data_IF_945112668470
#
_entry.id   IF_945112668470
#
_cell.length_a   1.000
_cell.length_b   1.000
_cell.length_c   1.000
_cell.angle_alpha   90.00
_cell.angle_beta   90.00
_cell.angle_gamma   90.00
#
_symmetry.space_group_name_H-M   'P 1'
#
loop_
_entity.id
_entity.type
_entity.pdbx_description
1 polymer ?
#
# COMPACT_ATOMS: atom_id res chain seq x y z
N UNK A 1 2.98 -6.26 28.10
CA UNK A 1 2.34 -7.41 28.65
C UNK A 1 2.78 -8.55 29.29
N UNK A 2 4.31 -9.25 29.10
CA UNK A 2 4.65 -9.77 30.15
C UNK A 2 5.09 -10.28 31.42
N UNK A 3 5.56 -8.13 31.48
CA UNK A 3 5.38 -7.81 32.98
C UNK A 3 4.05 -7.72 33.42
N UNK A 4 3.00 -7.89 33.12
CA UNK A 4 1.55 -7.25 33.61
C UNK A 4 1.62 -5.26 33.43
N UNK A 5 2.10 -5.21 32.71
CA UNK A 5 2.12 -3.30 32.57
C UNK A 5 1.34 -3.28 31.36
N UNK A 6 0.38 -2.14 31.41
CA UNK A 6 0.05 -1.48 30.29
C UNK A 6 -1.36 -1.94 29.92
N UNK A 7 -2.46 -2.39 31.16
CA UNK A 7 -3.85 -2.77 30.47
C UNK A 7 -4.77 -1.65 31.61
N UNK A 8 -5.93 -1.89 31.45
CA UNK A 8 -6.73 -1.19 31.91
C UNK A 8 -8.12 -1.97 32.18
N UNK A 9 -8.83 -2.09 33.47
CA UNK A 9 -9.97 -2.15 33.70
C UNK A 9 -11.42 -1.41 33.21
N UNK A 10 -12.00 -2.80 31.77
CA UNK A 10 -13.21 -2.11 31.61
C UNK A 10 -14.17 -2.57 31.48
N UNK A 11 -15.40 -2.17 32.02
CA UNK A 11 -16.67 -2.70 32.48
C UNK A 11 -16.97 -3.22 31.07
N UNK A 12 -17.69 -4.88 31.08
CA UNK A 12 -18.44 -5.52 30.16
C UNK A 12 -19.83 -5.16 29.77
N UNK A 13 -19.62 -4.75 28.94
CA UNK A 13 -21.14 -4.50 27.66
C UNK A 13 -21.92 -5.85 28.32
N UNK A 14 -21.31 -6.93 27.52
CA UNK A 14 -22.21 -8.34 27.78
C UNK A 14 -21.12 -9.25 29.12
N UNK A 15 -22.37 -9.40 29.96
CA UNK A 15 -22.32 -10.19 31.07
C UNK A 15 -22.48 -11.58 30.50
N UNK A 16 -21.38 -12.37 30.83
CA UNK A 16 -21.76 -13.64 30.55
C UNK A 16 -21.02 -14.55 31.98
N UNK A 17 -21.96 -15.80 31.58
CA UNK A 17 -22.11 -16.92 33.30
C UNK A 17 -20.64 -17.79 32.58
N UNK A 18 -19.43 -17.80 32.38
CA UNK A 18 -18.35 -17.90 31.52
C UNK A 18 -17.34 -18.31 32.31
N UNK A 19 -16.82 -19.43 32.86
CA UNK A 19 -15.49 -19.17 34.06
C UNK A 19 -14.39 -18.44 33.00
N UNK A 20 -13.67 -17.31 33.57
CA UNK A 20 -12.79 -16.53 33.17
C UNK A 20 -13.24 -14.86 32.42
N UNK A 21 -14.64 -14.91 32.17
CA UNK A 21 -14.90 -13.82 31.50
C UNK A 21 -16.25 -13.29 32.42
N UNK A 22 -16.79 -13.97 33.56
CA UNK A 22 -17.97 -14.06 34.42
C UNK A 22 -17.17 -12.73 35.52
N UNK A 23 -16.92 -11.76 35.14
CA UNK A 23 -15.93 -10.19 36.39
C UNK A 23 -17.15 -9.09 35.62
N UNK A 24 -17.80 -8.02 36.67
CA UNK A 24 -17.90 -6.95 35.96
C UNK A 24 -16.88 -5.81 35.18
N UNK A 25 -15.66 -6.32 35.16
CA UNK A 25 -14.74 -5.63 34.33
C UNK A 25 -13.88 -6.60 33.65
N UNK A 26 -13.57 -6.39 32.03
CA UNK A 26 -12.33 -7.02 31.51
C UNK A 26 -11.15 -6.06 31.77
N UNK A 27 -9.67 -7.01 31.80
CA UNK A 27 -8.67 -6.94 31.12
C UNK A 27 -8.34 -5.89 29.74
N UNK A 28 -8.43 -4.80 29.06
CA UNK A 28 -7.68 -4.39 28.12
C UNK A 28 -6.68 -4.10 28.46
N UNK A 29 -5.12 -5.13 27.51
CA UNK A 29 -4.05 -4.48 27.14
C UNK A 29 -4.00 -3.43 26.23
N UNK A 30 -4.26 -2.15 26.32
CA UNK A 30 -3.86 -1.24 25.54
C UNK A 30 -1.87 -0.67 24.84
N UNK A 31 -1.42 -1.41 25.75
CA UNK A 31 0.07 -1.84 25.30
C UNK A 31 0.04 -2.71 23.68
N UNK A 32 -1.09 -3.50 23.39
CA UNK A 32 -0.89 -3.81 22.04
C UNK A 32 -1.18 -3.21 21.18
N UNK A 33 -1.71 -2.28 21.16
CA UNK A 33 -2.27 -0.79 20.09
C UNK A 33 -1.37 -0.32 20.00
N UNK A 34 -0.62 0.42 21.06
CA UNK A 34 0.54 0.68 21.03
C UNK A 34 1.54 0.22 20.10
N UNK A 35 1.85 -0.77 20.12
CA UNK A 35 2.85 -1.58 19.39
C UNK A 35 2.47 -1.73 17.61
N UNK A 36 1.01 -1.82 17.73
CA UNK A 36 0.79 -2.04 15.97
C UNK A 36 0.48 -0.67 15.50
N UNK A 37 0.17 0.67 16.36
CA UNK A 37 0.20 1.70 15.72
C UNK A 37 1.54 2.24 15.50
N UNK A 38 2.43 1.67 15.86
CA UNK A 38 4.25 1.74 15.38
C UNK A 38 4.62 0.57 14.40
N UNK A 39 4.39 -0.53 14.25
CA UNK A 39 4.45 -1.83 13.32
C UNK A 39 3.70 -2.09 12.59
N UNK A 40 2.48 -1.32 12.57
CA UNK A 40 1.52 -1.76 10.89
C UNK A 40 1.90 -0.24 10.11
N UNK A 41 1.70 0.68 10.21
CA UNK A 41 2.37 1.11 9.12
C UNK A 41 3.91 0.84 8.69
N UNK A 42 4.87 0.61 9.67
CA UNK A 42 5.88 0.12 8.86
C UNK A 42 5.96 -1.19 8.07
N UNK A 43 5.04 -2.32 8.08
CA UNK A 43 4.65 -3.20 7.52
C UNK A 43 4.06 -2.92 6.37
N UNK A 44 3.16 -1.94 6.43
CA UNK A 44 2.45 -1.42 4.83
C UNK A 44 3.70 -0.79 3.68
N UNK A 45 4.58 0.15 4.86
CA UNK A 45 5.60 0.84 4.08
C UNK A 45 6.54 -0.31 3.42
N UNK A 46 6.84 -1.12 4.08
CA UNK A 46 7.59 -2.24 3.07
C UNK A 46 7.00 -2.67 2.02
N UNK A 47 5.85 -3.04 2.10
CA UNK A 47 4.76 -3.73 1.10
C UNK A 47 4.77 -2.72 0.24
N UNK A 48 3.82 -0.99 0.14
CA UNK A 48 4.09 -0.32 -0.96
C UNK A 48 5.13 0.34 -1.11
N UNK A 49 6.31 0.27 -0.85
CA UNK A 49 7.35 0.41 -1.41
C UNK A 49 7.62 -0.73 -2.42
N UNK A 50 7.46 -2.01 -1.60
CA UNK A 50 8.18 -3.19 -2.82
C UNK A 50 6.86 -3.38 -3.98
N UNK A 51 5.92 -2.55 -3.89
CA UNK A 51 5.08 -2.33 -4.98
C UNK A 51 5.16 -0.89 -6.24
N UNK A 52 6.29 -0.32 -5.12
CA UNK A 52 6.86 1.36 -5.98
C UNK A 52 5.66 1.81 -6.22
N UNK A 53 4.84 2.21 -5.02
CA UNK A 53 3.90 3.16 -5.02
C UNK A 53 4.24 4.56 -4.35
N UNK A 54 3.42 5.56 -5.35
CA UNK A 54 3.64 6.68 -5.32
C UNK A 54 3.37 7.60 -3.80
N UNK A 55 4.42 8.20 -3.50
CA UNK A 55 4.00 8.85 -1.78
C UNK A 55 2.70 9.15 -1.22
N UNK A 56 1.67 9.72 -1.94
CA UNK A 56 0.20 9.74 -1.73
C UNK A 56 -0.22 8.56 -1.77
N UNK A 57 -0.49 7.50 -2.24
CA UNK A 57 -0.83 6.32 -1.86
C UNK A 57 -0.35 5.94 -0.95
N UNK A 58 1.25 5.94 -0.74
CA UNK A 58 1.68 5.49 0.72
C UNK A 58 1.36 5.79 2.27
N UNK A 59 1.05 7.80 1.84
CA UNK A 59 0.76 8.28 3.05
C UNK A 59 -0.93 8.45 3.43
N UNK A 60 -1.83 8.07 2.12
CA UNK A 60 -3.28 7.99 2.36
C UNK A 60 -3.01 6.30 3.01
N UNK A 61 -2.71 5.31 2.80
CA UNK A 61 -3.16 3.92 3.43
C UNK A 61 -2.20 3.86 5.05
N UNK A 62 -1.35 4.42 5.33
CA UNK A 62 -0.44 5.22 6.13
C UNK A 62 -1.37 5.77 7.21
N UNK A 63 -2.39 6.72 6.69
CA UNK A 63 -3.32 7.07 7.31
C UNK A 63 -5.03 6.42 7.66
N UNK A 64 -5.01 5.50 7.12
CA UNK A 64 -6.31 4.76 7.12
C UNK A 64 -5.66 3.51 7.93
N UNK A 65 -4.28 3.27 7.70
CA UNK A 65 -3.98 2.44 8.84
C UNK A 65 -4.21 3.04 10.86
N UNK A 66 -3.54 4.19 10.29
CA UNK A 66 -3.38 4.64 11.58
C UNK A 66 -5.04 5.12 12.21
N UNK A 67 -6.24 5.34 11.24
CA UNK A 67 -7.98 5.52 11.76
C UNK A 67 -7.25 4.25 12.48
N UNK A 68 -7.65 2.70 11.53
CA UNK A 68 -7.81 1.65 11.86
C UNK A 68 -7.39 1.41 13.17
N UNK A 69 -6.15 1.22 13.79
CA UNK A 69 -5.37 1.39 14.91
C UNK A 69 -6.20 1.93 16.56
N UNK A 70 -6.44 3.36 15.83
CA UNK A 70 -6.79 4.14 16.93
C UNK A 70 -8.32 3.91 17.01
N UNK A 71 -8.42 3.86 16.18
CA UNK A 71 -10.60 3.52 16.25
C UNK A 71 -10.54 2.40 16.97
N UNK A 72 -10.04 1.46 16.95
CA UNK A 72 -9.87 -0.16 17.53
C UNK A 72 -9.71 0.18 19.18
N UNK A 73 -8.65 0.58 19.22
CA UNK A 73 -8.21 1.69 20.85
C UNK A 73 -9.58 2.14 21.23
N UNK A 74 -9.61 3.24 20.78
CA UNK A 74 -11.33 3.88 20.95
C UNK A 74 -12.45 2.59 21.48
N UNK A 75 -12.64 1.94 20.67
CA UNK A 75 -13.53 0.48 20.52
C UNK A 75 -12.91 -0.30 22.12
N UNK A 76 -11.96 -0.50 22.40
CA UNK A 76 -11.94 -1.08 23.12
C UNK A 76 -11.98 -0.48 24.59
N UNK A 77 -11.68 0.83 24.93
CA UNK A 77 -11.77 1.24 25.82
C UNK A 77 -13.26 2.11 26.06
N UNK A 78 -14.34 1.74 25.29
CA UNK A 78 -15.51 2.49 25.43
C UNK A 78 -16.50 1.11 25.97
N UNK A 79 -16.89 1.48 27.01
CA UNK A 79 -17.68 0.54 28.29
C UNK A 79 -19.11 0.32 27.53
N UNK A 80 -19.62 1.39 26.45
CA UNK A 80 -21.03 1.60 25.91
C UNK A 80 -21.23 0.58 24.50
N UNK A 81 -22.35 -0.03 24.05
CA UNK A 81 -22.50 -0.38 22.95
C UNK A 81 -22.51 0.35 21.74
N UNK A 82 -21.39 1.99 22.03
CA UNK A 82 -20.73 2.86 21.14
C UNK A 82 -19.58 2.56 20.69
N UNK A 83 -18.86 1.23 20.96
CA UNK A 83 -17.63 0.57 21.05
C UNK A 83 -17.99 -0.19 19.42
N UNK A 84 -18.97 -0.63 19.31
CA UNK A 84 -19.45 -1.29 17.26
C UNK A 84 -19.12 0.16 16.39
N UNK A 85 -19.84 1.18 16.75
CA UNK A 85 -19.31 2.30 15.98
C UNK A 85 -18.17 2.52 15.53
N UNK A 86 -16.69 2.32 16.07
CA UNK A 86 -15.56 2.65 16.23
C UNK A 86 -15.10 1.43 15.99
N UNK A 87 -15.25 0.35 16.42
CA UNK A 87 -15.28 -1.42 15.45
C UNK A 87 -15.52 -0.83 13.80
N UNK A 88 -16.38 -0.79 13.64
CA UNK A 88 -17.23 -0.88 12.06
C UNK A 88 -16.31 0.50 11.11
N UNK A 89 -15.90 1.27 11.62
CA UNK A 89 -14.98 2.69 11.56
C UNK A 89 -13.79 2.11 10.87
N UNK A 90 -13.03 1.03 12.12
CA UNK A 90 -11.58 0.45 12.08
C UNK A 90 -12.05 -0.45 10.52
N UNK A 91 -12.83 -1.46 10.74
CA UNK A 91 -13.05 -2.27 9.74
C UNK A 91 -13.55 -1.53 8.35
N UNK A 92 -14.18 -0.41 8.49
CA UNK A 92 -13.87 0.63 6.87
C UNK A 92 -12.65 1.12 6.65
N UNK A 93 -11.85 0.93 7.49
CA UNK A 93 -10.58 2.01 7.35
C UNK A 93 -9.43 0.62 7.15
N UNK A 94 -9.82 -0.67 6.88
CA UNK A 94 -9.35 -1.72 7.01
C UNK A 94 -9.44 -2.26 5.62
N UNK A 95 -10.50 -2.09 5.17
CA UNK A 95 -11.27 -2.26 3.12
C UNK A 95 -10.67 -1.53 3.09
N UNK A 96 -9.84 -0.06 3.09
CA UNK A 96 -9.11 0.40 2.18
C UNK A 96 -8.04 0.33 2.18
N UNK A 97 -7.16 -0.54 3.46
CA UNK A 97 -6.18 -0.60 2.78
C UNK A 97 -5.95 -2.43 2.37
N UNK A 98 -7.07 -3.10 2.47
CA UNK A 98 -7.61 -4.20 1.26
C UNK A 98 -7.40 -4.03 -0.26
N UNK A 99 -8.21 -2.79 -0.30
CA UNK A 99 -8.09 -2.23 -1.56
C UNK A 99 -6.89 -2.03 -1.83
N UNK A 100 -5.94 -0.87 -1.64
CA UNK A 100 -4.83 -0.37 -1.91
C UNK A 100 -3.82 -1.83 -2.26
N UNK A 101 -3.80 -2.78 -1.07
CA UNK A 101 -3.04 -3.74 -0.86
C UNK A 101 -2.66 -4.99 -2.23
N UNK A 102 -4.51 -5.33 -2.51
CA UNK A 102 -5.12 -6.24 -3.01
C UNK A 102 -4.88 -5.78 -4.89
N UNK A 103 -5.41 -4.57 -4.80
CA UNK A 103 -5.56 -3.99 -6.49
C UNK A 103 -4.66 -2.90 -7.03
N UNK A 104 -4.58 -1.70 -6.00
CA UNK A 104 -3.73 -0.73 -6.98
C UNK A 104 -2.09 -1.46 -6.61
N UNK A 105 -1.83 -1.73 -5.40
CA UNK A 105 -0.45 -1.82 -5.31
C UNK A 105 -0.17 -3.49 -5.75
N UNK A 106 -0.96 -4.42 -5.81
CA UNK A 106 -0.51 -5.73 -6.73
C UNK A 106 -0.40 -5.74 -7.97
N UNK A 107 -1.13 -4.19 -8.72
CA UNK A 107 -1.00 -4.54 -10.10
C UNK A 107 0.39 -3.39 -10.53
N UNK A 108 0.78 -2.35 -9.40
CA UNK A 108 2.14 -2.03 -9.85
C UNK A 108 3.10 -2.72 -9.82
N UNK A 109 3.12 -3.13 -8.68
CA UNK A 109 4.02 -4.77 -8.59
C UNK A 109 3.88 -5.16 -9.94
N UNK A 110 3.19 -5.59 -10.59
CA UNK A 110 3.18 -6.62 -11.63
C UNK A 110 4.20 -5.85 -13.11
N UNK A 111 3.90 -4.28 -12.91
CA UNK A 111 4.37 -3.33 -13.45
C UNK A 111 6.12 -3.21 -13.45
N UNK A 112 6.42 -3.70 -12.96
CA UNK A 112 8.28 -3.95 -11.83
C UNK A 112 8.81 -5.16 -12.68
N UNK A 113 7.84 -6.39 -12.57
CA UNK A 113 8.56 -6.98 -12.38
C UNK A 113 7.81 -8.71 -12.33
N UNK A 114 7.94 -9.68 -12.65
CA UNK A 114 7.58 -10.66 -12.07
C UNK A 114 7.97 -11.36 -10.94
N UNK A 115 9.26 -10.83 -10.56
CA UNK A 115 10.02 -11.43 -9.26
C UNK A 115 9.35 -10.57 -8.48
N UNK A 116 9.45 -8.94 -8.75
CA UNK A 116 9.12 -8.33 -7.54
C UNK A 116 7.35 -8.71 -7.27
N UNK A 117 6.59 -9.16 -8.56
CA UNK A 117 4.97 -9.39 -8.36
C UNK A 117 4.83 -10.51 -7.20
N UNK A 118 5.79 -11.45 -7.25
CA UNK A 118 5.55 -13.26 -6.71
C UNK A 118 5.60 -12.26 -5.59
N UNK A 119 7.09 -11.68 -5.20
CA UNK A 119 6.82 -11.27 -3.60
C UNK A 119 6.69 -10.20 -3.06
N UNK A 120 5.65 -9.52 -3.96
CA UNK A 120 4.40 -8.71 -2.84
C UNK A 120 3.42 -9.69 -3.06
N UNK A 121 2.97 -10.13 -4.03
CA UNK A 121 1.86 -11.32 -4.19
C UNK A 121 2.01 -12.24 -2.31
N UNK A 122 2.89 -12.98 -2.33
CA UNK A 122 3.22 -13.51 -1.23
C UNK A 122 2.53 -13.00 0.16
N UNK A 123 3.80 -11.92 0.02
CA UNK A 123 3.27 -11.17 1.24
C UNK A 123 1.91 -10.11 1.43
N UNK A 124 1.61 -9.99 0.73
CA UNK A 124 0.16 -9.25 0.99
C UNK A 124 -0.92 -10.41 0.90
N UNK A 125 -0.77 -11.44 -0.19
CA UNK A 125 -1.49 -12.42 0.16
C UNK A 125 -1.28 -12.96 1.70
N UNK A 126 -0.51 -12.62 2.64
CA UNK A 126 -0.02 -13.30 4.16
C UNK A 126 -0.76 -12.42 4.99
N UNK A 127 -0.63 -11.08 4.37
CA UNK A 127 -0.83 -10.06 5.07
C UNK A 127 -2.74 -9.71 5.10
N UNK A 128 -2.98 -9.65 4.16
CA UNK A 128 -4.52 -9.63 4.06
C UNK A 128 -4.75 -10.89 4.74
N UNK A 129 -4.86 -12.04 4.47
CA UNK A 129 -5.76 -13.42 5.48
C UNK A 129 -5.41 -13.11 6.94
N UNK A 130 -4.15 -12.56 7.20
CA UNK A 130 -3.61 -12.74 8.71
C UNK A 130 -4.65 -11.71 9.64
N UNK A 131 -4.40 -10.38 8.58
CA UNK A 131 -5.36 -9.49 8.81
C UNK A 131 -6.46 -8.95 9.24
N UNK A 132 -7.34 -10.30 8.29
CA UNK A 132 -8.95 -10.42 8.56
C UNK A 132 -9.09 -11.08 9.87
N UNK A 133 -8.22 -11.62 10.27
CA UNK A 133 -8.36 -12.25 11.75
C UNK A 133 -8.52 -11.62 13.13
N UNK A 134 -7.77 -10.52 13.40
CA UNK A 134 -7.77 -9.33 14.12
C UNK A 134 -8.79 -9.06 14.37
N UNK A 135 -10.34 -8.37 13.41
CA UNK A 135 -10.89 -8.00 13.23
C UNK A 135 -12.02 -8.66 14.48
N UNK A 136 -12.18 -9.94 13.87
CA UNK A 136 -12.67 -11.23 14.38
C UNK A 136 -12.25 -11.42 15.80
N UNK A 137 -10.85 -11.41 16.21
CA UNK A 137 -10.67 -11.79 17.95
C UNK A 137 -10.97 -10.56 18.14
N UNK A 138 -10.88 -9.34 17.73
CA UNK A 138 -11.52 -8.21 18.58
C UNK A 138 -13.23 -8.21 19.18
N UNK A 139 -13.83 -8.93 18.35
CA UNK A 139 -15.16 -8.70 18.07
C UNK A 139 -15.34 -9.84 19.11
N UNK A 140 -14.61 -11.44 19.25
CA UNK A 140 -14.84 -12.26 20.12
C UNK A 140 -14.61 -11.94 21.76
N UNK A 141 -13.79 -10.91 21.81
CA UNK A 141 -12.54 -10.67 22.89
C UNK A 141 -13.18 -9.24 23.56
N UNK A 142 -12.83 -8.09 22.77
CA UNK A 142 -13.00 -6.91 23.60
C UNK A 142 -14.26 -6.42 23.40
N UNK A 143 -14.77 -6.70 22.14
CA UNK A 143 -16.42 -6.19 21.90
C UNK A 143 -17.51 -7.45 22.67
N UNK A 144 -17.35 -8.52 22.45
CA UNK A 144 -18.05 -9.65 22.67
C UNK A 144 -17.91 -10.15 23.76
N UNK A 145 -16.78 -10.19 24.77
CA UNK A 145 -16.66 -11.37 25.99
C UNK A 145 -16.65 -12.48 26.13
N UNK A 146 -16.66 -12.81 24.87
CA UNK A 146 -16.45 -14.57 24.78
C UNK A 146 -15.26 -15.05 25.09
N UNK A 147 -14.22 -14.74 24.68
CA UNK A 147 -12.89 -15.18 24.68
C UNK A 147 -11.90 -14.88 26.33
N UNK A 148 -11.35 -15.51 27.00
CA UNK A 148 -10.86 -15.12 28.13
C UNK A 148 -9.85 -14.48 28.10
N UNK A 149 -9.51 -13.13 28.78
CA UNK A 149 -8.11 -12.18 28.70
C UNK A 149 -6.76 -13.34 28.44
N UNK A 150 -6.60 -14.60 28.94
CA UNK A 150 -5.59 -15.28 28.65
C UNK A 150 -5.64 -15.93 27.73
N UNK A 151 -6.69 -15.96 26.98
CA UNK A 151 -6.86 -17.00 25.45
C UNK A 151 -6.67 -15.92 24.17
N UNK A 152 -7.35 -14.91 24.49
CA UNK A 152 -6.63 -13.41 24.26
C UNK A 152 -5.79 -13.29 23.61
N UNK A 153 -4.67 -13.29 24.40
CA UNK A 153 -3.05 -13.09 24.63
C UNK A 153 -2.52 -14.33 23.65
N UNK A 154 -3.17 -15.42 23.88
CA UNK A 154 -2.61 -16.61 23.30
C UNK A 154 -2.80 -16.47 21.61
N UNK A 155 -4.37 -15.77 21.15
CA UNK A 155 -4.51 -15.64 20.02
C UNK A 155 -3.67 -14.60 19.20
N UNK A 156 -4.00 -13.39 19.67
CA UNK A 156 -3.22 -12.40 19.30
C UNK A 156 -1.73 -12.65 18.87
N UNK A 157 -1.40 -13.14 19.85
CA UNK A 157 -0.16 -13.96 19.93
C UNK A 157 0.56 -15.06 19.18
N UNK A 158 -0.39 -15.68 18.42
CA UNK A 158 -0.51 -16.54 17.23
C UNK A 158 -0.14 -15.53 16.18
N UNK A 159 -1.42 -14.78 15.66
CA UNK A 159 -1.20 -13.30 14.99
C UNK A 159 -0.09 -12.78 14.53
N UNK A 160 0.50 -12.63 15.57
CA UNK A 160 1.67 -11.29 15.59
C UNK A 160 2.38 -11.82 15.31
N UNK A 161 2.76 -13.28 15.51
CA UNK A 161 3.82 -14.57 15.22
C UNK A 161 3.69 -14.24 13.71
N UNK A 162 2.96 -14.89 13.09
CA UNK A 162 2.55 -14.79 11.38
C UNK A 162 2.97 -13.52 10.92
N UNK A 163 1.59 -12.80 11.56
CA UNK A 163 2.20 -10.91 10.78
C UNK A 163 3.16 -10.42 10.66
N UNK A 164 4.43 -10.41 11.46
CA UNK A 164 5.80 -9.72 11.78
C UNK A 164 6.82 -11.05 11.84
N UNK A 165 7.71 -12.02 12.28
CA UNK A 165 8.38 -12.55 12.25
C UNK A 165 8.03 -13.22 10.99
N UNK A 166 7.10 -14.16 10.72
CA UNK A 166 7.23 -15.03 9.25
C UNK A 166 6.92 -13.92 8.24
N UNK A 167 6.23 -12.97 8.35
CA UNK A 167 6.45 -11.89 7.18
C UNK A 167 7.25 -11.10 6.63
N UNK A 168 8.09 -10.96 7.86
CA UNK A 168 9.73 -10.33 7.49
C UNK A 168 10.57 -11.18 7.26
N UNK A 169 10.81 -12.31 7.07
CA UNK A 169 11.57 -13.90 6.96
C UNK A 169 11.09 -13.99 5.41
N UNK A 170 9.85 -13.84 4.98
CA UNK A 170 8.90 -14.24 3.43
C UNK A 170 9.46 -12.72 2.97
N UNK A 171 9.33 -11.58 3.19
CA UNK A 171 9.29 -10.49 2.58
C UNK A 171 11.64 -10.34 2.50
N UNK A 172 12.20 -10.29 3.71
CA UNK A 172 13.84 -10.95 2.89
C UNK A 172 13.87 -11.63 2.27
N UNK A 173 13.49 -13.01 2.14
CA UNK A 173 13.95 -14.18 1.13
C UNK A 173 13.23 -13.76 -0.05
N UNK A 174 12.08 -12.87 -0.23
CA UNK A 174 11.44 -12.35 -1.68
C UNK A 174 12.10 -11.14 -2.61
N UNK A 175 12.72 -10.92 -1.17
CA UNK A 175 13.86 -9.29 -2.16
C UNK A 175 15.47 -10.20 -1.93
N UNK A 176 16.05 -11.10 -1.62
CA UNK A 176 17.79 -11.03 -1.86
C UNK A 176 17.52 -11.31 -3.31
N UNK A 177 17.02 -11.41 -4.26
CA UNK A 177 17.54 -11.41 -5.60
C UNK A 177 17.20 -10.09 -6.30
N UNK A 178 16.42 -9.37 -5.68
CA UNK A 178 15.83 -7.97 -6.42
C UNK A 178 17.06 -6.84 -6.57
N UNK A 179 17.34 -6.55 -7.75
CA UNK A 179 17.55 -5.08 -7.44
C UNK A 179 17.27 -3.84 -7.24
N UNK A 180 17.61 -3.31 -6.36
CA UNK A 180 17.16 -1.80 -5.58
C UNK A 180 16.62 -0.78 -6.82
N UNK A 181 17.68 -0.88 -8.00
CA UNK A 181 17.12 0.19 -8.45
C UNK A 181 16.19 -0.03 -9.69
N UNK A 182 15.61 -1.40 -9.33
CA UNK A 182 14.58 -1.60 -10.28
C UNK A 182 12.98 -1.17 -9.48
N UNK A 183 13.11 -0.54 -8.28
CA UNK A 183 12.12 -0.21 -7.29
C UNK A 183 11.80 0.89 -7.35
N UNK A 184 12.14 1.60 -8.34
CA UNK A 184 12.10 3.32 -8.28
C UNK A 184 12.88 4.05 -7.05
N UNK A 185 13.39 3.82 -6.42
CA UNK A 185 14.36 3.69 -4.94
C UNK A 185 15.71 4.00 -5.11
N UNK A 186 15.72 5.49 -6.36
CA UNK A 186 17.00 5.95 -6.38
C UNK A 186 17.57 6.83 -4.99
N UNK A 187 17.62 5.89 -4.35
CA UNK A 187 18.69 6.82 -2.79
C UNK A 187 19.81 6.89 -3.80
N UNK A 188 19.81 7.99 -4.62
CA UNK A 188 20.75 8.63 -5.63
C UNK A 188 21.84 8.49 -3.92
N UNK A 189 23.11 8.00 -4.06
CA UNK A 189 24.25 8.50 -2.58
C UNK A 189 24.55 9.55 -3.36
N UNK A 190 24.60 10.76 -2.47
CA UNK A 190 25.18 12.10 -2.68
C UNK A 190 26.03 12.41 -3.85
N UNK A 191 26.56 11.32 -3.86
CA UNK A 191 28.04 11.10 -4.96
C UNK A 191 27.01 10.99 -6.37
N UNK A 192 26.29 10.06 -6.71
CA UNK A 192 25.45 10.29 -8.25
C UNK A 192 24.83 11.44 -8.58
N UNK A 193 24.37 11.81 -7.10
CA UNK A 193 23.66 13.30 -7.93
C UNK A 193 25.03 14.56 -8.16
N UNK A 194 25.40 14.40 -7.33
CA UNK A 194 26.35 15.26 -7.52
C UNK A 194 27.27 15.36 -8.81
N UNK A 195 27.94 14.13 -9.25
CA UNK A 195 28.30 13.55 -10.23
C UNK A 195 27.38 13.87 -11.67
N UNK A 196 25.89 14.02 -11.65
CA UNK A 196 24.76 14.24 -12.77
C UNK A 196 25.07 15.88 -12.70
N UNK A 197 25.10 16.44 -11.72
CA UNK A 197 25.04 18.22 -11.51
C UNK A 197 26.58 18.74 -12.30
N UNK A 198 27.45 18.01 -11.75
CA UNK A 198 29.00 18.27 -12.39
C UNK A 198 28.62 18.29 -13.73
N UNK A 199 28.37 16.93 -13.90
CA UNK A 199 28.11 16.55 -15.99
C UNK A 199 27.13 17.62 -16.31
N UNK A 200 26.03 18.23 -15.85
CA UNK A 200 25.66 19.11 -16.35
C UNK A 200 26.00 20.50 -16.17
N UNK A 201 27.15 20.97 -15.22
CA UNK A 201 27.81 21.83 -15.13
C UNK A 201 28.67 22.06 -16.31
N UNK A 202 29.20 20.99 -16.85
CA UNK A 202 30.84 20.83 -17.22
C UNK A 202 29.83 20.84 -19.31
N UNK A 203 28.76 20.55 -18.74
CA UNK A 203 28.03 20.54 -20.29
C UNK A 203 27.41 22.04 -21.28
N UNK A 204 28.16 23.32 -20.77
CA UNK A 204 27.84 24.23 -21.18
C UNK A 204 28.42 24.76 -22.42
N UNK A 205 28.07 24.21 -24.11
CA UNK A 205 28.59 24.88 -25.21
C UNK A 205 29.27 26.36 -24.84
N UNK A 206 29.82 26.76 -25.71
CA UNK A 206 31.01 27.98 -25.50
C UNK A 206 30.76 28.68 -27.28
N UNK A 207 28.96 29.24 -27.19
CA UNK A 207 28.88 29.60 -28.34
C UNK A 207 29.57 31.01 -28.75
N UNK A 208 30.71 31.52 -28.80
CA UNK A 208 31.30 32.26 -30.13
C UNK A 208 31.95 32.36 -31.36
N UNK A 209 31.44 33.28 -31.89
CA UNK A 209 31.75 33.61 -32.98
C UNK A 209 31.55 33.15 -34.43
N UNK A 210 30.54 33.38 -35.43
CA UNK A 210 30.50 33.93 -36.61
C UNK A 210 31.30 33.23 -37.60
N UNK A 211 31.05 32.84 -38.73
CA UNK A 211 31.81 32.92 -40.03
C UNK A 211 30.79 32.35 -41.32
N UNK A 212 30.66 33.54 -42.06
CA UNK A 212 30.34 33.84 -43.56
C UNK A 212 30.12 31.97 -44.54
N UNK A 213 28.92 32.05 -45.47
CA UNK A 213 28.65 31.37 -46.61
C UNK A 213 28.62 32.21 -47.40
N UNK A 214 29.84 32.00 -48.45
CA UNK A 214 29.70 32.41 -49.32
C UNK A 214 29.54 31.40 -50.48
N UNK A 215 28.96 31.37 -51.92
CA UNK A 215 28.29 30.24 -52.33
C UNK A 215 28.71 29.95 -53.33
N UNK A 216 28.39 28.77 -54.29
CA UNK A 216 28.11 28.42 -55.60
C UNK A 216 27.19 27.07 -56.39
N UNK A 217 26.28 27.71 -56.91
CA UNK A 217 25.83 27.12 -58.41
C UNK A 217 26.08 25.56 -58.46
N UNK A 218 24.60 25.06 -58.99
CA UNK A 218 24.75 23.48 -60.11
C UNK A 218 23.50 23.50 -60.68
N UNK A 219 22.75 23.91 -61.46
CA UNK A 219 21.66 23.75 -62.10
C UNK A 219 21.29 22.68 -62.98
N UNK A 220 20.07 22.05 -62.86
CA UNK A 220 19.88 21.41 -64.18
C UNK A 220 17.89 21.68 -64.21
N UNK A 221 17.37 21.85 -65.73
CA UNK A 221 15.68 22.64 -65.58
C UNK A 221 15.49 21.49 -66.24
N UNK A 222 14.26 21.47 -66.25
CA UNK A 222 12.98 21.21 -67.49
C UNK A 222 12.17 20.11 -66.98
N UNK A 223 10.99 19.45 -67.52
CA UNK A 223 9.71 19.88 -67.71
C UNK A 223 8.68 18.60 -67.67
N UNK A 224 7.33 19.35 -67.79
CA UNK A 224 6.50 18.30 -68.02
C UNK A 224 4.73 18.68 -66.70
N UNK A 225 3.71 19.25 -67.82
CA UNK A 225 2.91 19.49 -67.29
C UNK A 225 1.80 18.61 -67.44
N UNK A 226 0.13 19.66 -66.50
CA UNK A 226 -1.47 19.10 -67.02
C UNK A 226 -1.63 17.61 -66.39
N UNK A 227 -2.83 17.83 -66.10
CA UNK A 227 -3.91 16.77 -66.64
C UNK A 227 -5.19 16.65 -65.02
N UNK A 228 -5.95 17.43 -64.56
CA UNK A 228 -6.93 17.50 -63.91
C UNK A 228 -8.28 16.26 -64.61
N UNK A 229 -8.88 15.52 -63.81
CA UNK A 229 -10.23 15.12 -64.32
C UNK A 229 -10.55 14.43 -62.61
N UNK A 230 -11.52 15.62 -62.37
CA UNK A 230 -13.25 14.97 -61.58
C UNK A 230 -13.55 13.70 -60.74
N UNK A 231 -14.54 14.00 -59.89
CA UNK A 231 -15.36 13.07 -58.88
C UNK A 231 -16.01 12.45 -59.68
N UNK A 232 -16.61 11.59 -59.05
CA UNK A 232 -18.30 11.20 -58.10
C UNK A 232 -18.36 9.68 -58.48
N UNK A 233 -19.29 9.67 -57.36
CA UNK A 233 -20.44 8.27 -56.78
C UNK A 233 -20.49 8.74 -55.26
N UNK A 234 -21.44 8.66 -55.04
CA UNK A 234 -22.79 8.24 -54.12
C UNK A 234 -22.91 7.18 -54.62
N UNK A 235 -23.49 6.29 -53.39
CA UNK A 235 -24.93 6.65 -52.48
C UNK A 235 -24.86 5.35 -51.42
N UNK A 236 -25.26 4.96 -50.66
CA UNK A 236 -26.12 4.19 -50.09
C UNK A 236 -26.27 3.91 -48.55
N UNK A 237 -26.92 4.17 -47.27
CA UNK A 237 -27.16 4.25 -46.23
C UNK A 237 -28.03 2.77 -45.76
N UNK A 238 -27.92 2.09 -44.75
CA UNK A 238 -28.60 1.39 -44.32
C UNK A 238 -28.58 0.95 -42.46
N UNK A 239 -29.51 0.96 -41.87
CA UNK A 239 -29.60 0.55 -40.14
C UNK A 239 -29.96 -0.58 -40.27
N UNK A 240 -29.05 -0.98 -38.73
CA UNK A 240 -30.10 -1.74 -37.99
C UNK A 240 -29.13 -2.70 -36.73
N UNK A 241 -29.21 -2.07 -35.27
CA UNK A 241 -29.73 -2.74 -34.20
C UNK A 241 -29.36 -4.18 -34.17
N UNK A 242 -29.18 -4.09 -32.86
CA UNK A 242 -29.62 -5.49 -31.67
C UNK A 242 -28.99 -7.09 -31.95
N UNK A 243 -27.85 -7.46 -31.15
CA UNK A 243 -27.70 -8.70 -30.28
C UNK A 243 -26.72 -8.20 -29.13
#
# INVERSE_FOLDING_TARGET
MGSNLGWTPIDNEWRRQISGVDGRNREIFYVRYIDWFVTTPLLLLDLLLTAGLPWPSIMWTIFLDIVMVVTGLVGALTKTRYKWGFYAAGCAAMIGIFYELAIVARANAKRLGNDVHRTFTICGVLTLFIWLLYPVAWGLCEGGNVITPNDEAFFYGCLDFMAKPVFSIALIYGHWNINPARLGLAILSGEERAEQLLKKHDGSPPNGHSHDQTGQNGSTRQNGANGSHRALNTEGAASAEVC
#
